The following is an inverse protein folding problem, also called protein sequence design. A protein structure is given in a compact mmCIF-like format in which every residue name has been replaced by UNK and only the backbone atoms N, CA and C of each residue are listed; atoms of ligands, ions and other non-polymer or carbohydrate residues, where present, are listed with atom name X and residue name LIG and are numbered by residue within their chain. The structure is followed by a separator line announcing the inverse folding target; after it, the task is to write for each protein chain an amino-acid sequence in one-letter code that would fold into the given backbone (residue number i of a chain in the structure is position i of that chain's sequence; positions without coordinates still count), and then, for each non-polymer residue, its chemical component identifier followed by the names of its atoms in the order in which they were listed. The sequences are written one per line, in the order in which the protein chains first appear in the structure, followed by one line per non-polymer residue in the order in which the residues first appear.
data_IF_918944530952
#
_entry.id   IF_918944530952
#
_cell.length_a   1.000
_cell.length_b   1.000
_cell.length_c   1.000
_cell.angle_alpha   90.00
_cell.angle_beta   90.00
_cell.angle_gamma   90.00
#
_symmetry.space_group_name_H-M   'P 1'
#
loop_
_entity.id
_entity.type
_entity.pdbx_description
1 polymer ?
#
# COMPACT_ATOMS: atom_id res chain seq x y z
N UNK A 1 -2.49 -0.96 -2.29
CA UNK A 1 -2.65 0.12 -1.01
C UNK A 1 -4.34 0.13 -0.45
N UNK A 2 -5.16 0.07 -1.62
CA UNK A 2 -6.56 0.26 -1.42
C UNK A 2 -7.16 -0.32 -0.44
N UNK A 3 -6.80 -1.97 -1.28
CA UNK A 3 -7.50 -3.11 -0.68
C UNK A 3 -6.97 -3.32 1.37
N UNK A 4 -5.14 -3.10 1.55
CA UNK A 4 -4.86 -3.24 2.75
C UNK A 4 -5.18 -2.44 3.17
N UNK A 5 -5.72 -0.84 3.31
CA UNK A 5 -6.29 -0.35 4.16
C UNK A 5 -7.30 -0.79 4.77
N UNK A 6 -8.22 -1.07 3.67
CA UNK A 6 -9.77 -2.09 4.41
C UNK A 6 -9.53 -3.17 5.08
N UNK A 7 -8.89 -3.85 4.76
CA UNK A 7 -8.41 -5.40 5.15
C UNK A 7 -7.53 -5.37 6.39
N UNK A 8 -6.42 -4.82 6.20
CA UNK A 8 -4.97 -4.38 6.85
C UNK A 8 -4.65 -6.14 6.31
N UNK A 9 -4.02 -6.23 5.21
CA UNK A 9 -3.11 -7.32 4.68
C UNK A 9 -3.43 -7.11 3.27
N UNK A 10 -2.49 -7.38 2.63
CA UNK A 10 -2.16 -7.36 1.20
C UNK A 10 -3.13 -8.62 0.00
N UNK A 11 -3.52 -8.01 -1.23
CA UNK A 11 -4.58 -9.01 -1.45
C UNK A 11 -4.10 -11.00 -2.07
N UNK A 12 -2.80 -10.43 -2.51
CA UNK A 12 -2.27 -11.34 -2.77
C UNK A 12 -0.91 -12.16 -2.14
N UNK A 13 -1.03 -12.23 -0.82
CA UNK A 13 -0.07 -13.09 0.32
C UNK A 13 0.05 -14.47 0.01
N UNK A 14 1.46 -14.53 -0.56
CA UNK A 14 1.41 -16.28 -0.83
C UNK A 14 2.85 -16.46 0.39
N UNK A 15 2.71 -17.73 0.71
CA UNK A 15 3.89 -18.64 1.74
C UNK A 15 5.40 -17.78 0.88
N UNK A 16 5.48 -18.40 -0.18
CA UNK A 16 7.00 -17.40 -0.88
C UNK A 16 6.49 -16.18 -2.18
N UNK A 17 7.27 -15.95 -2.08
CA UNK A 17 7.52 -14.39 -3.20
C UNK A 17 7.31 -15.26 -4.58
N UNK A 18 7.30 -16.73 -5.09
CA UNK A 18 6.91 -17.19 -6.41
C UNK A 18 5.08 -17.29 -6.12
N UNK A 19 5.06 -17.97 -5.50
CA UNK A 19 3.69 -17.90 -4.84
C UNK A 19 2.80 -16.71 -5.03
N UNK A 20 3.07 -15.40 -4.22
CA UNK A 20 2.79 -14.08 -4.35
C UNK A 20 2.79 -13.79 -5.98
N UNK A 21 3.70 -13.93 -6.38
CA UNK A 21 3.56 -12.98 -7.68
C UNK A 21 2.56 -13.99 -9.13
N UNK A 22 2.65 -15.27 -8.49
CA UNK A 22 1.77 -16.08 -9.42
C UNK A 22 -0.18 -15.74 -8.96
N UNK A 23 -0.07 -15.66 -7.22
CA UNK A 23 -1.31 -15.30 -7.09
C UNK A 23 -1.55 -13.65 -7.64
N UNK A 24 -1.14 -12.56 -7.88
CA UNK A 24 -0.56 -11.38 -8.62
C UNK A 24 -1.36 -11.49 -10.40
N UNK A 25 -0.77 -12.70 -11.04
CA UNK A 25 -1.18 -12.48 -12.00
C UNK A 25 -2.27 -13.32 -12.55
N UNK A 26 -2.75 -14.18 -11.68
CA UNK A 26 -4.00 -15.26 -11.80
C UNK A 26 -5.30 -15.33 -11.00
N UNK A 27 -4.70 -14.49 -9.94
CA UNK A 27 -6.30 -15.04 -8.75
C UNK A 27 -7.07 -13.98 -8.64
N UNK A 28 -8.21 -13.09 -8.37
CA UNK A 28 -8.89 -12.21 -8.06
C UNK A 28 -9.23 -11.59 -6.49
N UNK A 29 -8.93 -10.51 -6.62
CA UNK A 29 -8.93 -10.23 -4.84
C UNK A 29 -10.51 -10.63 -4.41
N UNK A 30 -10.32 -10.86 -3.00
CA UNK A 30 -11.18 -11.69 -2.28
C UNK A 30 -11.62 -10.48 -1.28
N UNK A 31 -12.75 -9.74 -2.11
CA UNK A 31 -13.79 -8.44 -1.45
C UNK A 31 -15.18 -8.90 -0.39
N UNK A 32 -14.41 -9.59 0.21
CA UNK A 32 -15.81 -9.82 1.66
C UNK A 32 -16.38 -8.95 1.92
N UNK A 33 -17.90 -8.81 1.85
CA UNK A 33 -18.93 -8.02 2.14
C UNK A 33 -19.64 -7.12 1.12
N UNK A 34 -20.71 -6.47 2.04
CA UNK A 34 -21.72 -5.86 1.16
C UNK A 34 -20.96 -4.86 -0.12
N UNK A 35 -21.84 -4.96 -1.08
CA UNK A 35 -20.80 -4.14 -2.10
C UNK A 35 -20.90 -2.54 -1.77
N UNK A 36 -19.68 -2.23 -2.25
CA UNK A 36 -19.72 -0.66 -1.53
C UNK A 36 -18.60 0.17 -2.87
N UNK A 37 -18.83 1.49 -3.00
CA UNK A 37 -18.05 2.32 -3.71
C UNK A 37 -16.44 1.87 -3.92
N UNK A 38 -15.94 1.70 -2.40
CA UNK A 38 -14.51 1.39 -2.47
C UNK A 38 -13.97 0.33 -2.67
N UNK A 39 -15.07 -0.99 -2.73
CA UNK A 39 -15.07 -2.52 -3.29
C UNK A 39 -15.00 -2.41 -4.31
N UNK A 40 -16.17 -1.91 -5.17
CA UNK A 40 -16.25 -1.08 -6.89
C UNK A 40 -14.34 -1.05 -7.07
N UNK A 41 -14.16 0.11 -6.51
CA UNK A 41 -13.15 0.77 -7.26
C UNK A 41 -11.72 -0.19 -6.68
N UNK A 42 -11.49 -1.30 -6.20
CA UNK A 42 -10.44 -2.01 -5.56
C UNK A 42 -10.65 -2.91 -6.72
N UNK A 43 -11.39 -3.58 -7.03
CA UNK A 43 -12.16 -4.41 -8.13
C UNK A 43 -11.43 -4.06 -9.60
N UNK A 44 -12.01 -2.90 -9.82
CA UNK A 44 -11.58 -2.31 -11.38
C UNK A 44 -9.68 -1.61 -11.17
N UNK A 45 -9.40 -1.68 -10.10
CA UNK A 45 -8.03 -1.00 -9.76
C UNK A 45 -7.19 -2.75 -9.93
N UNK A 46 -7.54 -3.77 -9.82
CA UNK A 46 -6.90 -5.15 -9.23
C UNK A 46 -7.03 -5.80 -10.19
N UNK A 47 -7.94 -5.08 -11.85
CA UNK A 47 -7.77 -5.90 -13.13
C UNK A 47 -6.78 -6.30 -13.62
N UNK A 48 -6.60 -7.50 -14.42
CA UNK A 48 -5.52 -8.35 -14.49
C UNK A 48 -5.20 -7.96 -16.04
N UNK A 49 -6.19 -7.92 -16.76
CA UNK A 49 -5.87 -7.07 -18.06
C UNK A 49 -5.83 -5.45 -18.23
N UNK A 50 -4.51 -5.18 -18.74
CA UNK A 50 -4.30 -3.90 -18.02
C UNK A 50 -4.94 -2.31 -19.26
N UNK A 51 -5.42 -2.95 -20.05
CA UNK A 51 -6.46 -2.42 -21.14
C UNK A 51 -7.68 -2.20 -20.23
N UNK A 52 -8.66 -2.99 -19.85
CA UNK A 52 -9.57 -3.23 -19.16
C UNK A 52 -9.45 -2.26 -17.37
N UNK A 53 -8.33 -2.33 -16.86
CA UNK A 53 -8.08 -1.30 -15.56
C UNK A 53 -8.37 0.07 -15.73
N UNK A 54 -9.17 0.56 -14.99
CA UNK A 54 -9.31 1.70 -14.58
C UNK A 54 -7.96 2.78 -14.65
N UNK A 55 -8.30 3.63 -15.51
CA UNK A 55 -7.58 5.04 -15.85
C UNK A 55 -7.58 6.17 -14.67
N UNK A 56 -6.71 6.97 -14.85
CA UNK A 56 -6.79 8.07 -13.98
C UNK A 56 -7.84 8.85 -14.23
N UNK A 57 -8.19 8.73 -14.83
CA UNK A 57 -9.41 9.82 -15.36
C UNK A 57 -10.63 9.42 -14.61
N UNK A 58 -11.07 7.97 -14.73
CA UNK A 58 -12.43 7.13 -14.09
C UNK A 58 -12.00 7.05 -12.85
N UNK A 59 -10.62 6.74 -12.23
CA UNK A 59 -10.35 6.88 -10.98
C UNK A 59 -10.86 8.25 -9.78
N UNK A 60 -10.44 9.56 -10.69
CA UNK A 60 -10.53 10.74 -10.01
C UNK A 60 -12.65 10.62 -10.59
N UNK A 61 -13.11 10.42 -11.44
CA UNK A 61 -14.30 10.11 -11.29
C UNK A 61 -15.38 9.64 -10.23
N UNK A 62 -14.85 8.07 -10.00
CA UNK A 62 -15.39 7.28 -9.72
C UNK A 62 -16.22 7.62 -8.09
N UNK A 63 -17.24 6.83 -8.31
CA UNK A 63 -18.44 7.39 -7.00
C UNK A 63 -17.63 7.37 -5.70
N UNK A 64 -16.40 6.37 -5.62
CA UNK A 64 -15.75 6.33 -4.21
C UNK A 64 -15.60 8.04 -4.00
N UNK A 65 -14.80 9.04 -4.96
CA UNK A 65 -14.51 10.01 -4.40
C UNK A 65 -15.46 11.23 -5.07
N UNK A 66 -16.47 10.90 -4.65
CA UNK A 66 -17.42 12.38 -5.36
C UNK A 66 -17.55 13.20 -4.70
N UNK A 67 -16.76 13.29 -3.33
CA UNK A 67 -16.88 14.44 -2.72
C UNK A 67 -15.51 14.85 -2.26
N UNK A 68 -14.55 14.44 -2.89
CA UNK A 68 -13.32 15.04 -3.08
C UNK A 68 -13.46 16.09 -3.91
N UNK A 69 -12.90 16.89 -3.68
CA UNK A 69 -12.73 17.96 -4.38
C UNK A 69 -10.56 18.01 -4.72
N UNK A 70 -10.88 17.42 -5.63
CA UNK A 70 -9.13 17.66 -6.56
C UNK A 70 -7.90 19.33 -6.70
N UNK A 71 -9.05 20.45 -7.14
CA UNK A 71 -8.49 21.33 -6.94
C UNK A 71 -7.79 22.13 -5.39
N UNK A 72 -9.02 21.72 -4.45
CA UNK A 72 -8.24 21.55 -3.22
C UNK A 72 -7.79 20.87 -2.63
N UNK A 73 -7.51 20.02 -3.00
CA UNK A 73 -6.99 18.80 -1.91
C UNK A 73 -5.61 19.27 -1.73
N UNK A 74 -4.64 19.79 -2.22
CA UNK A 74 -3.68 20.31 -1.29
C UNK A 74 -3.81 21.36 -0.96
N UNK A 75 -4.97 22.23 -0.36
CA UNK A 75 -4.90 23.11 0.97
C UNK A 75 -5.72 22.44 1.99
N UNK A 76 -6.20 21.21 2.12
CA UNK A 76 -6.95 20.48 2.99
C UNK A 76 -6.61 20.79 4.32
N UNK A 77 -7.19 21.85 5.43
CA UNK A 77 -6.63 22.00 6.17
C UNK A 77 -6.60 21.19 7.58
N UNK A 78 -7.20 20.08 7.58
CA UNK A 78 -7.11 19.16 8.51
C UNK A 78 -7.16 17.72 7.88
N UNK A 79 -6.10 17.46 8.26
CA UNK A 79 -6.05 15.75 8.42
C UNK A 79 -6.92 14.94 9.18
N UNK A 80 -7.27 13.89 8.72
CA UNK A 80 -8.19 12.73 10.05
C UNK A 80 -7.55 12.31 10.90
N UNK A 81 -5.99 12.25 10.79
CA UNK A 81 -5.21 11.86 11.50
C UNK A 81 -4.05 12.41 11.99
N UNK A 82 -3.59 12.87 13.32
CA UNK A 82 -2.32 13.52 13.48
C UNK A 82 -1.96 12.64 14.02
N UNK A 83 -0.77 12.16 13.84
CA UNK A 83 0.72 11.31 14.74
C UNK A 83 0.67 11.92 15.99
N UNK A 84 0.69 11.75 17.30
CA UNK A 84 0.90 12.13 18.42
C UNK A 84 2.81 12.02 17.91
N UNK A 85 3.08 13.50 18.86
CA UNK A 85 4.63 13.15 19.24
C UNK A 85 4.87 12.03 19.98
N UNK A 86 6.17 11.30 19.29
CA UNK A 86 6.54 10.35 20.28
C UNK A 86 7.67 10.92 20.85
N UNK A 87 7.86 10.99 22.28
CA UNK A 87 8.52 11.10 23.44
C UNK A 87 9.59 10.23 22.75
N UNK A 88 10.79 11.02 22.83
CA UNK A 88 12.40 10.09 22.72
C UNK A 88 12.23 8.64 23.24
N UNK A 89 11.39 8.09 24.27
CA UNK A 89 11.27 6.63 24.51
C UNK A 89 11.14 5.65 23.36
N UNK A 90 10.59 5.94 22.36
CA UNK A 90 9.55 4.81 21.56
C UNK A 90 10.93 4.40 20.35
N UNK A 91 11.64 5.24 20.41
CA UNK A 91 12.84 4.52 19.57
C UNK A 91 13.32 3.33 19.85
N UNK A 92 13.03 2.13 20.82
CA UNK A 92 13.54 0.96 21.14
C UNK A 92 12.87 0.30 20.56
N UNK A 93 11.81 0.53 19.41
CA UNK A 93 11.52 -0.74 18.83
C UNK A 93 12.13 -0.79 17.58
N UNK A 94 12.63 0.72 17.01
CA UNK A 94 13.15 0.45 15.73
C UNK A 94 14.58 0.30 16.19
N UNK A 95 15.03 -0.72 15.84
CA UNK A 95 16.97 -1.28 15.68
C UNK A 95 17.42 -0.46 14.62
N UNK A 96 18.17 0.90 14.97
CA UNK A 96 18.74 1.70 14.89
C UNK A 96 20.17 0.67 14.13
N UNK A 97 19.52 0.55 12.60
CA UNK A 97 20.32 -0.62 11.92
C UNK A 97 21.68 0.68 11.66
N UNK A 98 22.64 0.43 12.03
CA UNK A 98 24.03 1.06 12.16
C UNK A 98 24.61 0.66 10.82
N UNK A 99 24.15 1.37 10.06
CA UNK A 99 24.40 1.50 8.46
C UNK A 99 26.14 1.20 8.41
N UNK A 100 27.08 1.74 8.87
CA UNK A 100 28.10 1.62 8.68
C UNK A 100 28.83 0.48 9.32
N UNK A 101 28.50 -0.20 10.49
CA UNK A 101 28.58 -1.53 10.64
C UNK A 101 28.32 -2.46 10.01
N UNK A 102 27.13 -2.54 9.59
CA UNK A 102 26.79 -3.56 8.76
C UNK A 102 27.83 -3.30 7.09
N UNK A 103 27.84 -1.91 6.89
CA UNK A 103 28.52 -2.16 5.12
C UNK A 103 30.24 -2.52 5.69
N UNK A 104 30.68 -2.27 6.85
CA UNK A 104 32.00 -2.54 7.47
C UNK A 104 32.08 -4.40 7.18
N UNK A 105 31.18 -4.88 7.43
CA UNK A 105 30.54 -6.34 7.71
C UNK A 105 30.93 -7.12 6.45
N UNK A 106 30.18 -6.83 5.36
CA UNK A 106 29.75 -6.95 4.49
C UNK A 106 31.30 -6.59 3.34
N UNK A 107 32.01 -5.79 3.37
CA UNK A 107 33.10 -5.81 2.75
C UNK A 107 34.25 -6.01 3.39
N UNK A 108 34.34 -6.32 4.42
CA UNK A 108 36.11 -6.92 4.92
C UNK A 108 35.63 -8.07 4.82
N UNK A 109 35.25 -9.60 4.59
CA UNK A 109 35.34 -10.33 4.05
C UNK A 109 35.77 -11.12 2.77
N UNK A 110 36.87 -10.01 2.00
CA UNK A 110 37.28 -9.94 1.06
C UNK A 110 38.74 -10.42 1.18
N UNK A 111 39.71 -10.21 1.83
CA UNK A 111 41.13 -10.45 2.46
C UNK A 111 41.80 -11.11 3.19
N UNK A 112 41.43 -12.28 3.05
CA UNK A 112 42.34 -13.23 3.25
C UNK A 112 42.42 -14.44 1.92
#
# INVERSE_FOLDING_TARGET
MLYEMLYGKTPFKGIDREETFNLILSNVPNLTGEVTPLRDLIRELLEKEPQKRISVREIKGHEFFKSVDWDLILEMPKTPFIPGRKDDEDLKGNKIIDVESYVQGVFKVGEE
#
